data_IF_818248356525
#
_entry.id   IF_818248356525
#
_cell.length_a   1.000
_cell.length_b   1.000
_cell.length_c   1.000
_cell.angle_alpha   90.00
_cell.angle_beta   90.00
_cell.angle_gamma   90.00
#
_symmetry.space_group_name_H-M   'P 1'
#
loop_
_entity.id
_entity.type
_entity.pdbx_description
1 polymer ?
#
# COMPACT_ATOMS: atom_id res chain seq x y z
N UNK A 1 -6.98 -6.42 -9.36
CA UNK A 1 -5.77 -7.54 -8.97
C UNK A 1 -4.69 -7.83 -9.78
N UNK A 2 -3.42 -7.64 -9.52
CA UNK A 2 -2.31 -7.43 -10.71
C UNK A 2 -2.46 -9.41 -10.46
N UNK A 3 -2.12 -9.78 -12.25
CA UNK A 3 -1.71 -11.26 -12.41
C UNK A 3 -0.45 -12.00 -11.76
N UNK A 4 -0.76 -12.95 -11.29
CA UNK A 4 0.54 -13.77 -10.65
C UNK A 4 2.13 -13.12 -11.40
N UNK A 5 3.23 -13.52 -10.78
CA UNK A 5 4.52 -13.26 -10.84
C UNK A 5 4.74 -14.73 -11.23
N UNK A 6 5.57 -15.04 -12.35
CA UNK A 6 5.93 -16.66 -12.65
C UNK A 6 6.32 -17.43 -11.98
N UNK A 7 7.68 -16.36 -10.96
CA UNK A 7 7.80 -16.58 -9.45
C UNK A 7 7.23 -16.57 -8.15
N UNK A 8 5.99 -16.19 -7.99
CA UNK A 8 5.16 -15.63 -7.09
C UNK A 8 5.26 -16.39 -6.09
N UNK A 9 5.14 -18.28 -6.00
CA UNK A 9 5.08 -19.03 -4.94
C UNK A 9 6.37 -18.87 -4.59
N UNK A 10 7.66 -19.07 -5.70
CA UNK A 10 8.86 -19.33 -5.33
C UNK A 10 9.34 -17.82 -3.92
N UNK A 11 9.13 -16.58 -4.38
CA UNK A 11 9.23 -15.77 -3.45
C UNK A 11 8.09 -16.11 -2.20
N UNK A 12 7.19 -16.20 -2.36
CA UNK A 12 6.51 -16.59 -0.75
C UNK A 12 6.81 -17.63 -0.16
N UNK A 13 7.94 -18.77 -1.06
CA UNK A 13 8.53 -19.67 -0.25
C UNK A 13 9.64 -19.13 0.37
N UNK A 14 10.12 -18.56 -0.20
CA UNK A 14 11.68 -17.74 -0.07
C UNK A 14 11.34 -16.90 1.05
N UNK A 15 10.06 -15.86 1.50
CA UNK A 15 9.70 -15.28 2.31
C UNK A 15 9.44 -15.85 3.87
N UNK A 16 8.81 -17.00 3.36
CA UNK A 16 8.55 -18.16 4.29
C UNK A 16 9.67 -18.42 5.00
N UNK A 17 10.43 -19.58 4.25
CA UNK A 17 11.78 -20.23 4.88
C UNK A 17 13.00 -18.89 5.27
N UNK A 18 12.54 -17.62 4.81
CA UNK A 18 13.45 -16.68 5.52
C UNK A 18 15.10 -16.88 4.57
N UNK A 19 14.71 -17.56 3.37
CA UNK A 19 15.93 -17.03 2.29
C UNK A 19 16.36 -15.86 2.03
N UNK A 20 15.10 -14.70 2.26
CA UNK A 20 15.29 -13.57 2.04
C UNK A 20 15.06 -12.43 3.30
N UNK A 21 16.10 -12.39 4.02
CA UNK A 21 15.72 -11.28 4.94
C UNK A 21 14.90 -9.93 4.50
N UNK A 22 13.90 -9.41 4.84
CA UNK A 22 13.50 -8.40 5.07
C UNK A 22 14.17 -7.20 6.45
N UNK A 23 14.73 -6.12 6.56
CA UNK A 23 15.01 -5.38 7.51
C UNK A 23 14.04 -4.84 8.39
N UNK A 24 13.83 -5.26 9.49
CA UNK A 24 12.86 -4.63 10.77
C UNK A 24 12.42 -4.08 10.43
N UNK A 25 13.36 -2.59 10.12
CA UNK A 25 13.11 -1.18 10.12
C UNK A 25 11.96 -0.67 8.84
N UNK A 26 12.39 -1.57 7.85
CA UNK A 26 12.04 -1.61 6.78
C UNK A 26 10.38 -2.09 6.57
N UNK A 27 10.03 -3.38 7.51
CA UNK A 27 8.76 -3.98 8.22
C UNK A 27 7.97 -2.70 8.57
N UNK A 28 8.60 -2.26 9.89
CA UNK A 28 7.84 -1.52 10.72
C UNK A 28 7.69 -0.22 10.00
N UNK A 29 8.42 0.87 9.00
CA UNK A 29 7.90 1.06 8.18
C UNK A 29 6.67 0.97 7.30
N UNK A 30 6.28 0.10 6.70
CA UNK A 30 5.50 -0.55 5.78
C UNK A 30 4.13 -1.21 6.56
N UNK A 31 4.59 -1.25 7.48
CA UNK A 31 3.29 -2.07 8.64
C UNK A 31 2.41 -0.44 9.31
N UNK A 32 3.32 0.17 9.84
CA UNK A 32 3.01 1.46 10.37
C UNK A 32 2.68 2.68 9.68
N UNK A 33 2.99 2.87 8.52
CA UNK A 33 2.63 3.81 7.99
C UNK A 33 1.98 3.62 6.81
N UNK A 34 1.60 2.48 6.05
CA UNK A 34 0.45 2.08 5.26
C UNK A 34 -0.29 1.85 5.91
N UNK A 35 -0.31 0.88 7.16
CA UNK A 35 -1.97 0.54 7.85
C UNK A 35 -2.40 1.25 8.05
N UNK A 36 -1.93 2.70 8.51
CA UNK A 36 -2.74 3.88 8.99
C UNK A 36 -3.03 4.37 7.93
N UNK A 37 -2.99 4.91 6.48
CA UNK A 37 -3.38 5.23 5.47
C UNK A 37 -4.53 4.50 5.20
N UNK A 38 -4.28 2.63 5.03
CA UNK A 38 -5.20 1.84 4.35
C UNK A 38 -6.59 1.62 5.37
N UNK A 39 -6.53 1.95 6.79
CA UNK A 39 -7.60 2.20 7.52
C UNK A 39 -8.42 3.64 7.70
N UNK A 40 -7.66 4.20 7.46
CA UNK A 40 -8.03 5.83 7.12
C UNK A 40 -9.09 5.67 6.09
N UNK A 41 -8.42 5.06 5.18
CA UNK A 41 -8.89 5.01 3.50
C UNK A 41 -10.47 4.00 4.04
N UNK A 42 -10.33 2.77 4.64
CA UNK A 42 -11.26 2.02 5.09
C UNK A 42 -12.19 2.27 5.21
N UNK A 43 -11.90 2.91 6.67
CA UNK A 43 -13.14 4.15 7.09
C UNK A 43 -13.84 4.92 6.60
N UNK A 44 -13.03 5.60 5.84
CA UNK A 44 -14.04 6.57 4.90
C UNK A 44 -14.80 6.51 3.60
N UNK A 45 -14.47 4.76 3.33
CA UNK A 45 -15.52 4.24 2.10
C UNK A 45 -16.20 4.00 3.00
N UNK A 46 -16.01 2.68 3.52
CA UNK A 46 -17.45 2.16 4.69
C UNK A 46 -18.78 2.33 4.95
N UNK A 47 -18.30 3.89 5.29
CA UNK A 47 -19.63 5.21 5.80
C UNK A 47 -20.07 5.22 4.85
N UNK A 48 -19.74 5.91 3.58
CA UNK A 48 -20.30 5.77 2.12
C UNK A 48 -20.85 5.04 1.45
N UNK A 49 -20.43 3.38 1.64
CA UNK A 49 -21.12 1.78 1.41
C UNK A 49 -22.33 1.17 2.23
N UNK A 50 -22.09 1.98 3.31
CA UNK A 50 -23.22 1.49 5.00
C UNK A 50 -24.31 2.39 4.53
N UNK A 51 -24.09 3.93 4.14
CA UNK A 51 -24.70 4.56 4.07
C UNK A 51 -25.71 4.47 2.27
N UNK A 52 -25.64 4.00 1.89
CA UNK A 52 -25.71 3.83 0.16
C UNK A 52 -25.33 5.05 -0.66
N UNK A 53 -24.69 5.78 0.06
CA UNK A 53 -24.34 7.10 -1.30
C UNK A 53 -22.79 7.08 -1.79
N UNK A 54 -23.03 7.96 -3.23
CA UNK A 54 -21.66 8.65 -3.61
C UNK A 54 -20.96 9.24 -2.79
N UNK A 55 -19.71 8.91 -3.20
CA UNK A 55 -18.91 9.65 -1.96
C UNK A 55 -18.47 11.13 -2.62
N UNK A 56 -18.85 12.40 -1.88
CA UNK A 56 -19.08 13.50 -2.58
C UNK A 56 -17.39 13.70 -3.19
N UNK A 57 -17.00 14.75 -3.91
CA UNK A 57 -15.58 15.41 -4.43
C UNK A 57 -14.83 15.42 -3.13
N UNK A 58 -15.39 16.22 -2.33
CA UNK A 58 -14.59 17.00 -1.00
C UNK A 58 -14.32 15.73 -0.31
N UNK A 59 -14.58 14.59 0.19
CA UNK A 59 -14.21 13.51 0.65
C UNK A 59 -13.34 12.55 -0.37
N UNK A 60 -13.84 12.42 -1.60
CA UNK A 60 -12.66 11.87 -2.97
C UNK A 60 -11.17 12.26 -2.75
N UNK A 61 -11.31 13.75 -2.61
CA UNK A 61 -10.23 14.21 -2.62
C UNK A 61 -8.99 13.96 -1.59
N UNK A 62 -10.03 13.94 -0.18
CA UNK A 62 -9.04 13.57 1.14
C UNK A 62 -8.56 11.68 0.98
N UNK A 63 -9.39 11.63 -0.20
CA UNK A 63 -9.06 9.98 -0.72
C UNK A 63 -8.16 9.67 -0.97
N UNK A 64 -7.56 10.63 -2.35
CA UNK A 64 -6.60 10.91 -3.33
C UNK A 64 -5.74 11.30 -2.62
N UNK A 65 -5.79 12.24 -1.57
CA UNK A 65 -4.35 12.62 -0.80
C UNK A 65 -4.22 11.64 0.25
N UNK A 66 -4.84 10.73 0.85
CA UNK A 66 -3.83 9.22 1.54
C UNK A 66 -4.03 8.28 0.16
N UNK A 67 -4.04 7.97 -0.66
CA UNK A 67 -3.67 7.27 -1.45
C UNK A 67 -2.00 7.66 -2.40
N UNK A 68 -2.15 8.93 -2.43
CA UNK A 68 -1.12 9.72 -3.34
C UNK A 68 0.22 9.32 -2.04
N UNK A 69 -0.56 10.08 -0.99
CA UNK A 69 0.44 9.80 0.57
C UNK A 69 1.41 8.22 0.66
N UNK A 70 0.30 7.09 0.51
CA UNK A 70 0.62 5.85 0.22
C UNK A 70 2.29 5.73 -0.37
N UNK A 71 1.43 5.81 -2.07
CA UNK A 71 2.21 5.58 -3.09
C UNK A 71 3.66 6.23 -2.57
N UNK A 72 3.80 7.50 -2.26
CA UNK A 72 4.83 8.40 -1.97
C UNK A 72 5.77 7.33 -1.34
N UNK A 73 5.27 7.14 0.19
CA UNK A 73 5.84 5.93 1.53
C UNK A 73 6.54 5.00 0.82
N UNK A 74 5.06 4.12 0.08
CA UNK A 74 5.53 2.68 -0.48
C UNK A 74 6.96 3.12 -1.72
N UNK A 75 7.07 4.28 -2.68
CA UNK A 75 8.08 4.30 -3.56
C UNK A 75 9.37 4.67 -2.58
N UNK A 76 9.33 5.59 -1.38
CA UNK A 76 10.69 5.73 -0.27
C UNK A 76 11.12 4.51 -0.05
N UNK A 77 10.40 3.96 0.71
CA UNK A 77 10.88 1.89 1.30
C UNK A 77 11.30 1.09 0.27
N UNK A 78 10.98 1.23 -1.22
CA UNK A 78 11.32 0.44 -2.05
C UNK A 78 13.02 1.13 -2.90
N UNK A 79 13.04 1.93 -2.88
CA UNK A 79 13.76 3.18 -3.18
C UNK A 79 14.66 4.34 -2.06
N UNK A 80 15.38 4.01 -1.34
CA UNK A 80 15.47 4.87 -0.08
C UNK A 80 16.37 5.88 -0.52
N UNK A 81 17.02 5.79 -1.31
CA UNK A 81 17.64 7.28 -2.58
C UNK A 81 17.06 8.24 -2.55
N UNK A 82 15.64 8.00 -2.22
CA UNK A 82 14.15 8.45 -2.87
C UNK A 82 14.38 9.65 -1.03
N UNK A 83 14.35 9.10 -0.67
CA UNK A 83 13.81 9.65 0.79
C UNK A 83 14.50 10.91 1.17
N UNK A 84 13.99 12.37 1.52
CA UNK A 84 14.07 13.76 1.69
C UNK A 84 14.29 13.96 3.22
N UNK A 85 15.53 15.05 3.48
CA UNK A 85 15.94 15.52 4.72
C UNK A 85 14.13 15.56 5.67
N UNK A 86 13.00 15.75 5.20
CA UNK A 86 12.01 16.24 5.95
C UNK A 86 11.37 15.01 6.19
N UNK A 87 11.37 14.11 5.61
CA UNK A 87 10.50 12.68 5.36
C UNK A 87 10.38 12.16 7.36
N UNK A 88 9.37 11.24 7.61
CA UNK A 88 8.85 10.86 8.96
C UNK A 88 9.84 10.14 9.15
N UNK A 89 10.72 10.01 10.74
CA UNK A 89 11.81 9.28 11.30
C UNK A 89 11.88 7.63 10.46
N UNK A 90 10.60 7.30 10.70
CA UNK A 90 10.58 5.86 10.54
C UNK A 90 11.49 5.38 8.77
N UNK A 91 11.33 6.31 8.21
CA UNK A 91 11.77 6.59 6.76
C UNK A 91 13.29 6.92 6.91
N UNK A 92 13.62 8.11 7.70
CA UNK A 92 14.63 8.28 7.88
C UNK A 92 15.61 7.38 7.93
N UNK A 93 15.30 6.78 9.45
CA UNK A 93 15.88 5.13 9.90
C UNK A 93 16.18 4.33 8.57
N UNK A 94 15.65 4.02 7.70
CA UNK A 94 15.65 3.51 6.59
C UNK A 94 16.76 3.85 5.95
N UNK A 95 17.16 5.02 5.49
CA UNK A 95 17.80 5.62 4.61
C UNK A 95 19.38 5.92 5.62
N UNK A 96 19.64 6.00 7.03
CA UNK A 96 20.57 5.95 7.73
C UNK A 96 21.18 4.94 7.44
N UNK A 97 20.41 3.71 7.95
CA UNK A 97 20.92 2.28 8.09
C UNK A 97 21.25 1.61 6.62
N UNK A 98 20.69 2.45 5.80
CA UNK A 98 21.27 1.56 4.29
C UNK A 98 20.47 0.31 4.11
N UNK A 99 19.43 0.46 4.54
CA UNK A 99 18.36 -1.36 4.98
C UNK A 99 17.45 -0.91 3.60
N UNK A 100 17.99 -1.89 3.00
CA UNK A 100 17.50 -2.30 1.43
C UNK A 100 16.98 -3.64 1.32
N UNK A 101 16.03 -4.29 0.45
CA UNK A 101 15.28 -4.60 0.11
C UNK A 101 15.56 -5.93 -0.71
N UNK A 102 15.49 -7.12 -0.28
CA UNK A 102 16.02 -7.86 -1.40
C UNK A 102 15.39 -7.44 -2.80
N UNK A 103 15.94 -7.91 -4.08
CA UNK A 103 15.13 -7.76 -5.31
C UNK A 103 14.07 -8.04 -5.36
N UNK A 104 14.11 -9.29 -5.30
CA UNK A 104 12.80 -10.25 -5.45
C UNK A 104 11.20 -10.37 -4.81
N UNK A 105 11.76 -9.84 -3.24
CA UNK A 105 10.71 -9.01 -2.32
C UNK A 105 10.07 -7.62 -2.89
N UNK A 106 11.39 -6.84 -3.14
CA UNK A 106 10.63 -5.52 -4.06
C UNK A 106 10.12 -5.31 -5.11
N UNK A 107 10.36 -6.55 -5.78
CA UNK A 107 9.80 -6.57 -7.86
C UNK A 107 8.37 -7.20 -7.02
N UNK A 108 8.37 -8.22 -6.04
CA UNK A 108 7.05 -8.67 -5.84
C UNK A 108 6.21 -7.74 -5.01
N UNK A 109 6.54 -7.03 -4.13
CA UNK A 109 6.03 -6.20 -3.92
C UNK A 109 5.52 -4.72 -4.44
N UNK A 110 6.64 -4.21 -5.25
CA UNK A 110 5.60 -3.18 -6.53
C UNK A 110 4.84 -3.65 -7.28
N UNK A 111 4.63 -4.93 -7.80
CA UNK A 111 3.75 -5.75 -8.71
C UNK A 111 2.55 -5.67 -8.04
N UNK A 112 2.41 -6.37 -6.67
CA UNK A 112 1.31 -6.02 -6.13
C UNK A 112 0.91 -4.74 -5.43
N UNK A 113 1.34 -4.36 -4.40
CA UNK A 113 1.17 -2.95 -3.75
C UNK A 113 1.16 -1.60 -4.41
N UNK A 114 2.29 -1.37 -5.25
CA UNK A 114 3.11 -0.61 -5.87
C UNK A 114 1.63 -0.38 -7.18
N UNK A 115 1.13 -1.55 -7.84
CA UNK A 115 0.40 -1.05 -9.32
C UNK A 115 -1.08 -0.96 -8.30
N UNK A 116 -1.32 -1.57 -7.22
CA UNK A 116 -2.65 -1.24 -6.82
C UNK A 116 -2.90 0.15 -6.04
N UNK A 117 -1.75 0.83 -5.43
CA UNK A 117 -1.91 1.96 -4.89
C UNK A 117 -2.13 3.10 -6.12
N UNK A 118 -1.45 2.81 -7.43
CA UNK A 118 -1.45 3.48 -8.58
C UNK A 118 -2.67 3.46 -9.33
N UNK A 119 -3.60 2.08 -9.16
CA UNK A 119 -4.97 2.25 -9.98
C UNK A 119 -5.90 2.87 -8.86
N UNK A 120 -5.28 2.51 -7.78
CA UNK A 120 -6.68 3.62 -6.39
C UNK A 120 -6.75 5.10 -6.97
N UNK A 121 -4.74 5.60 -7.29
CA UNK A 121 -5.06 6.95 -7.49
C UNK A 121 -5.58 7.55 -8.87
N UNK A 122 -5.80 6.60 -9.84
CA UNK A 122 -6.55 6.99 -11.37
C UNK A 122 -7.64 6.73 -10.80
N UNK A 123 -8.49 5.60 -10.58
CA UNK A 123 -9.56 5.35 -9.55
C UNK A 123 -10.07 6.62 -9.54
N UNK A 124 -9.93 7.08 -8.28
CA UNK A 124 -10.17 8.27 -7.72
C UNK A 124 -10.00 9.65 -8.19
N UNK A 125 -8.71 9.75 -9.42
CA UNK A 125 -8.26 10.92 -9.37
C UNK A 125 -9.33 11.44 -11.14
N UNK A 126 -10.41 10.28 -11.62
CA UNK A 126 -10.96 10.50 -12.72
C UNK A 126 -11.93 10.97 -12.31
N UNK A 127 -12.52 10.67 -10.81
CA UNK A 127 -13.88 11.52 -10.43
C UNK A 127 -13.68 12.89 -9.90
N UNK A 128 -12.28 13.00 -9.14
CA UNK A 128 -11.79 14.45 -8.55
C UNK A 128 -11.92 15.30 -9.88
N UNK A 129 -11.29 14.83 -10.32
CA UNK A 129 -10.68 15.66 -11.91
C UNK A 129 -12.42 16.04 -12.80
N UNK A 130 -13.45 15.08 -13.10
CA UNK A 130 -14.46 15.47 -13.37
C UNK A 130 -15.38 16.15 -12.39
N UNK A 131 -14.97 16.49 -11.72
CA UNK A 131 -15.82 16.67 -10.12
C UNK A 131 -16.72 16.48 -9.92
N UNK A 132 -17.47 14.80 -10.49
CA UNK A 132 -17.67 14.08 -9.98
C UNK A 132 -18.17 13.16 -8.64
N UNK A 133 -18.95 12.89 -8.04
CA UNK A 133 -18.93 11.82 -6.88
C UNK A 133 -18.46 10.50 -7.11
N UNK A 134 -17.90 10.06 -6.42
CA UNK A 134 -17.89 8.43 -6.69
C UNK A 134 -18.68 7.55 -6.14
N UNK A 135 -19.06 7.04 -7.45
CA UNK A 135 -20.59 5.99 -7.15
C UNK A 135 -19.85 4.95 -6.32
N UNK A 136 -20.84 4.31 -5.22
CA UNK A 136 -20.71 3.21 -4.37
C UNK A 136 -19.94 2.28 -4.63
N UNK A 137 -20.60 1.59 -6.35
CA UNK A 137 -20.19 0.48 -6.86
C UNK A 137 -18.40 0.80 -7.44
N UNK A 138 -17.95 2.13 -7.04
CA UNK A 138 -16.67 1.86 -8.05
C UNK A 138 -15.98 1.91 -6.54
N UNK A 139 -16.94 2.76 -5.52
CA UNK A 139 -16.37 2.52 -4.18
C UNK A 139 -15.67 1.06 -3.76
N UNK A 140 -16.60 0.10 -3.92
CA UNK A 140 -17.17 -1.22 -3.46
C UNK A 140 -15.96 -2.12 -4.28
N UNK A 141 -16.31 -2.29 -5.57
CA UNK A 141 -15.31 -3.07 -6.40
C UNK A 141 -14.63 -2.52 -7.11
N UNK A 142 -14.22 -1.56 -7.17
CA UNK A 142 -12.53 -1.11 -7.76
C UNK A 142 -11.79 -0.22 -6.31
N UNK A 143 -12.15 0.23 -5.49
CA UNK A 143 -11.21 0.89 -4.91
C UNK A 143 -10.95 -0.26 -3.37
N UNK A 144 -11.97 -0.47 -2.75
CA UNK A 144 -12.10 -1.40 -1.64
C UNK A 144 -11.75 -3.11 -1.88
N UNK A 145 -11.76 -3.68 -2.78
CA UNK A 145 -11.20 -4.93 -3.02
C UNK A 145 -9.05 -4.29 -3.37
N UNK A 146 -8.72 -3.13 -3.74
CA UNK A 146 -7.57 -3.10 -3.97
C UNK A 146 -6.89 -2.83 -3.31
N UNK A 147 -7.25 -2.07 -1.54
CA UNK A 147 -7.16 -2.24 -0.13
C UNK A 147 -7.22 -3.18 0.51
N UNK A 148 -7.94 -4.51 0.06
CA UNK A 148 -7.94 -5.80 0.97
C UNK A 148 -7.11 -6.12 -0.04
N UNK A 149 -7.07 -6.21 -1.37
CA UNK A 149 -5.66 -7.23 -2.10
C UNK A 149 -4.24 -6.71 -1.38
N UNK A 150 -4.05 -5.44 -1.41
CA UNK A 150 -2.54 -4.30 -0.18
C UNK A 150 -3.11 -4.96 0.65
N UNK A 151 -3.63 -4.96 1.55
CA UNK A 151 -3.82 -5.48 3.12
C UNK A 151 -3.42 -7.25 2.88
N UNK A 152 -4.02 -8.07 1.90
CA UNK A 152 -3.45 -9.29 2.10
C UNK A 152 -1.95 -9.77 2.12
N UNK A 153 -1.28 -9.09 1.14
CA UNK A 153 0.10 -9.01 0.57
C UNK A 153 0.88 -8.06 1.99
N UNK A 154 0.46 -7.53 2.85
CA UNK A 154 1.30 -7.09 3.80
C UNK A 154 1.17 -8.37 4.60
N UNK A 155 -0.33 -8.58 5.08
CA UNK A 155 -0.39 -9.52 6.15
C UNK A 155 0.92 -10.96 5.57
N UNK A 156 0.59 -11.38 4.45
CA UNK A 156 1.37 -12.40 4.01
C UNK A 156 3.14 -12.15 4.43
N UNK A 157 3.56 -11.10 4.51
CA UNK A 157 4.91 -10.15 4.45
C UNK A 157 5.34 -10.29 6.18
N UNK A 158 4.04 -9.78 6.94
CA UNK A 158 3.95 -9.54 8.33
C UNK A 158 4.27 -11.26 9.02
N UNK A 159 3.08 -11.87 8.99
CA UNK A 159 2.93 -13.17 9.43
C UNK A 159 4.16 -13.97 9.30
N UNK A 160 4.95 -14.37 8.34
CA UNK A 160 6.45 -14.85 7.69
C UNK A 160 7.24 -14.10 8.47
N UNK A 161 6.93 -13.12 9.33
CA UNK A 161 8.13 -12.75 10.80
C UNK A 161 7.70 -12.74 12.23
N UNK A 162 6.46 -13.09 12.42
CA UNK A 162 5.63 -13.27 13.51
C UNK A 162 5.94 -14.64 14.53
N UNK A 163 6.69 -15.60 13.07
CA UNK A 163 6.94 -17.42 14.14
C UNK A 163 8.76 -16.80 14.55
N UNK A 164 8.59 -16.13 14.94
CA UNK A 164 10.21 -15.19 15.79
C UNK A 164 10.19 -14.76 17.20
N UNK A 165 8.72 -14.59 17.66
CA UNK A 165 8.78 -14.57 19.16
C UNK A 165 8.32 -15.59 20.09
#
# INVERSE_FOLDING_TARGET
MAAPLPNENDIREAIRSKAYGVDPVILNALDRILSDYLVAMVLSIKNYIEEEKPMDVGHAEVLLAYSRSMNDVFKKVMHPFKIEPNDNELLQNIKNNQSQMHKEIRTWLTHHIGNDTQAINFIIGDFVDDKNPIPVKSLEESILTRIEAITEVLSVLLASLKEKR
#
